data_IF_118702926724
#
_entry.id   IF_118702926724
#
_cell.length_a   1.000
_cell.length_b   1.000
_cell.length_c   1.000
_cell.angle_alpha   90.00
_cell.angle_beta   90.00
_cell.angle_gamma   90.00
#
_symmetry.space_group_name_H-M   'P 1'
#
loop_
_entity.id
_entity.type
_entity.pdbx_description
1 polymer ?
#
# COMPACT_ATOMS: atom_id res chain seq x y z
N UNK A 1 22.76 1.88 -11.29
CA UNK A 1 21.02 1.51 -11.35
C UNK A 1 20.35 2.03 -10.73
N UNK A 2 19.43 2.85 -11.18
CA UNK A 2 18.68 3.57 -10.26
C UNK A 2 17.67 2.29 -9.58
N UNK A 3 17.12 2.68 -8.00
CA UNK A 3 15.97 1.90 -7.79
C UNK A 3 14.80 2.13 -7.20
N UNK A 4 13.59 1.39 -7.51
CA UNK A 4 12.77 2.74 -7.00
C UNK A 4 11.93 2.00 -5.49
N UNK A 5 12.18 3.45 -5.03
CA UNK A 5 11.68 3.27 -3.23
C UNK A 5 10.31 3.55 -3.63
N UNK A 6 9.29 2.57 -2.83
CA UNK A 6 8.01 2.81 -2.76
C UNK A 6 7.56 3.43 -1.71
N UNK A 7 7.09 4.17 -1.12
CA UNK A 7 6.53 4.52 0.34
C UNK A 7 5.17 3.99 0.20
N UNK A 8 4.38 3.17 1.09
CA UNK A 8 3.27 3.40 1.19
C UNK A 8 2.58 3.89 2.47
N UNK A 9 1.26 4.04 2.74
CA UNK A 9 0.53 4.93 3.05
C UNK A 9 -0.74 3.70 3.60
N UNK A 10 -1.13 3.40 3.03
CA UNK A 10 -2.57 2.39 3.19
C UNK A 10 -3.30 2.25 1.62
N UNK A 11 -4.43 2.91 2.20
CA UNK A 11 -5.68 3.12 1.33
C UNK A 11 -6.22 1.81 0.35
N UNK A 12 -7.32 2.28 -0.18
CA UNK A 12 -8.30 1.13 -0.83
C UNK A 12 -7.64 0.04 -1.39
N UNK A 13 -6.29 0.01 -2.11
CA UNK A 13 -5.15 -0.55 -2.58
C UNK A 13 -5.32 -2.03 -1.25
N UNK A 14 -4.91 -1.67 -0.18
CA UNK A 14 -4.47 -2.56 0.86
C UNK A 14 -6.03 -2.76 1.65
N UNK A 15 -6.81 -2.70 1.38
CA UNK A 15 -8.24 -2.98 1.92
C UNK A 15 -8.53 -4.95 1.99
N UNK A 16 -8.16 -5.14 3.08
CA UNK A 16 -8.69 -6.41 3.31
C UNK A 16 -10.14 -6.50 4.09
N UNK A 17 -11.91 -6.85 3.58
CA UNK A 17 -12.69 -6.79 3.76
C UNK A 17 -13.35 -8.07 4.58
N UNK A 18 -13.78 -8.11 5.60
CA UNK A 18 -14.31 -8.88 6.56
C UNK A 18 -15.18 -9.56 5.73
N UNK A 19 -16.16 -8.85 5.62
CA UNK A 19 -17.56 -8.70 5.46
C UNK A 19 -18.20 -7.85 4.23
N UNK A 20 -19.39 -8.19 3.73
CA UNK A 20 -20.13 -7.18 2.78
C UNK A 20 -20.67 -5.89 3.22
N UNK A 21 -20.48 -5.55 4.49
CA UNK A 21 -20.93 -4.64 5.22
C UNK A 21 -19.60 -3.54 5.73
N UNK A 22 -19.06 -3.41 5.17
CA UNK A 22 -18.07 -2.40 5.02
C UNK A 22 -17.36 -1.85 6.22
N UNK A 23 -16.70 -3.44 6.84
CA UNK A 23 -15.85 -3.14 7.85
C UNK A 23 -14.71 -3.87 7.36
N UNK A 24 -13.54 -3.58 7.12
CA UNK A 24 -12.48 -3.30 6.35
C UNK A 24 -11.07 -3.32 7.26
N UNK A 25 -9.82 -3.42 7.03
CA UNK A 25 -8.80 -3.10 7.51
C UNK A 25 -7.91 -3.11 6.36
N UNK A 26 -6.96 -2.04 7.27
CA UNK A 26 -5.38 -1.53 5.71
C UNK A 26 -4.58 -2.60 6.20
N UNK A 27 -4.18 -3.67 5.60
CA UNK A 27 -3.43 -5.04 5.72
C UNK A 27 -2.49 -4.52 4.88
N UNK A 28 -1.62 -5.43 4.48
CA UNK A 28 -0.02 -5.21 4.19
C UNK A 28 0.20 -4.49 2.25
N UNK A 29 0.69 -3.64 2.12
CA UNK A 29 1.47 -3.30 1.02
C UNK A 29 0.82 -4.23 -0.53
N UNK A 30 -0.34 -4.22 -1.05
CA UNK A 30 0.00 -5.19 -2.41
C UNK A 30 0.53 -4.69 -3.78
N UNK A 31 1.40 -3.61 -3.39
CA UNK A 31 2.24 -2.84 -5.20
C UNK A 31 3.19 -3.81 -5.26
N UNK A 32 3.81 -4.24 -3.82
CA UNK A 32 5.24 -5.46 -4.43
C UNK A 32 4.53 -6.75 -5.17
N UNK A 33 3.81 -6.97 -4.70
CA UNK A 33 3.19 -8.09 -5.47
C UNK A 33 2.46 -7.81 -6.95
N UNK A 34 2.11 -6.59 -7.15
CA UNK A 34 1.49 -6.13 -8.61
C UNK A 34 2.89 -5.99 -8.98
N UNK A 35 4.05 -5.30 -8.70
CA UNK A 35 4.87 -5.10 -9.72
C UNK A 35 5.67 -6.11 -9.66
N UNK A 36 5.91 -7.34 -9.40
CA UNK A 36 6.56 -8.80 -9.85
C UNK A 36 5.29 -9.07 -10.68
N UNK A 37 3.82 -9.85 -10.61
CA UNK A 37 3.18 -9.76 -11.07
C UNK A 37 3.13 -9.10 -12.74
N UNK A 38 3.63 -8.05 -12.58
CA UNK A 38 3.59 -7.06 -13.83
C UNK A 38 4.84 -7.32 -15.05
N UNK A 39 5.78 -7.80 -14.43
CA UNK A 39 7.23 -8.57 -14.82
C UNK A 39 8.01 -7.60 -14.68
N UNK A 40 8.23 -6.34 -14.19
CA UNK A 40 8.92 -5.29 -13.90
C UNK A 40 10.43 -5.53 -14.10
N UNK A 41 11.32 -4.73 -14.88
CA UNK A 41 12.64 -4.78 -15.00
C UNK A 41 13.69 -4.36 -14.16
N UNK A 42 12.99 -3.61 -13.45
CA UNK A 42 13.52 -2.20 -12.96
C UNK A 42 13.62 -2.86 -11.21
N UNK A 43 14.92 -2.50 -10.14
CA UNK A 43 14.66 -2.71 -9.08
C UNK A 43 13.87 -1.98 -8.27
N UNK A 44 13.17 -2.51 -7.23
CA UNK A 44 12.12 -1.77 -6.70
C UNK A 44 12.07 -2.19 -4.95
N UNK A 45 11.96 -1.56 -3.88
CA UNK A 45 12.27 -1.60 -2.21
C UNK A 45 10.41 -0.80 -1.76
N UNK A 46 9.66 -1.52 -1.43
CA UNK A 46 8.48 -1.08 -0.97
C UNK A 46 8.74 -1.20 0.86
N UNK A 47 8.36 0.18 1.40
CA UNK A 47 8.61 0.74 2.63
C UNK A 47 7.12 1.25 3.04
N UNK A 48 6.56 0.36 3.96
CA UNK A 48 5.18 0.86 4.64
C UNK A 48 5.90 1.74 5.64
N UNK A 49 5.29 2.89 5.61
CA UNK A 49 5.21 4.28 6.74
C UNK A 49 3.68 4.22 7.71
N UNK A 50 3.08 3.96 7.08
CA UNK A 50 1.58 3.99 7.14
C UNK A 50 0.64 2.87 7.11
N UNK A 51 -0.65 2.70 7.82
CA UNK A 51 -1.79 1.87 7.51
C UNK A 51 -2.91 2.32 7.60
N UNK A 52 -3.22 3.31 7.53
CA UNK A 52 -4.15 4.27 6.99
C UNK A 52 -5.36 4.45 5.44
N UNK A 53 -6.48 4.40 5.92
CA UNK A 53 -7.15 4.68 4.93
C UNK A 53 -6.92 6.51 4.36
N UNK A 54 -7.08 6.79 3.30
CA UNK A 54 -6.78 8.25 3.24
C UNK A 54 -7.83 9.18 3.48
N UNK A 55 -9.02 8.62 3.56
CA UNK A 55 -9.95 9.35 4.77
C UNK A 55 -9.58 10.03 5.96
N UNK A 56 -8.54 9.42 6.31
CA UNK A 56 -8.22 9.32 7.74
C UNK A 56 -7.10 9.81 7.95
N UNK A 57 -6.51 10.21 6.68
CA UNK A 57 -4.74 10.90 7.06
C UNK A 57 -4.98 11.99 7.65
N UNK A 58 -4.54 12.87 8.72
CA UNK A 58 -4.35 14.07 9.24
C UNK A 58 -3.15 14.98 8.73
N UNK A 59 -2.86 16.11 9.68
CA UNK A 59 -2.13 16.69 9.58
C UNK A 59 -0.55 15.96 10.12
N UNK A 60 -1.00 14.94 11.47
CA UNK A 60 0.73 14.32 12.07
C UNK A 60 1.04 13.48 11.21
N UNK A 61 0.04 13.16 10.50
CA UNK A 61 0.79 12.06 8.99
C UNK A 61 1.64 12.71 8.31
N UNK A 62 1.98 13.76 7.90
CA UNK A 62 1.90 14.69 6.85
C UNK A 62 3.31 14.97 7.34
#
# INVERSE_FOLDING_TARGET
>A
MEELLVVTTGGTIDKIYFDDKSDYQIGDPQIGMILRELGVTFRFNVIPILRKDSLHINDEDR
#
